data_IF_200894098547
#
_entry.id   IF_200894098547
#
_cell.length_a   1.000
_cell.length_b   1.000
_cell.length_c   1.000
_cell.angle_alpha   90.00
_cell.angle_beta   90.00
_cell.angle_gamma   90.00
#
_symmetry.space_group_name_H-M   'P 1'
#
loop_
_entity.id
_entity.type
_entity.pdbx_description
1 polymer ?
#
# COMPACT_ATOMS: atom_id res chain seq x y z
N UNK A 1 -0.19 -41.53 -10.79
CA UNK A 1 -0.32 -40.18 -11.62
C UNK A 1 0.46 -38.75 -11.19
N UNK A 2 1.62 -38.83 -11.32
CA UNK A 2 2.44 -37.44 -11.63
C UNK A 2 1.47 -36.16 -11.94
N UNK A 3 1.11 -35.57 -10.62
CA UNK A 3 0.57 -33.97 -10.74
C UNK A 3 1.69 -33.30 -11.52
N UNK A 4 0.80 -32.53 -13.25
CA UNK A 4 1.78 -31.60 -13.27
C UNK A 4 1.55 -30.42 -12.53
N UNK A 5 2.90 -29.94 -11.79
CA UNK A 5 2.89 -29.33 -11.14
C UNK A 5 2.49 -27.84 -12.17
N UNK A 6 1.29 -27.35 -12.04
CA UNK A 6 1.00 -25.96 -12.16
C UNK A 6 1.66 -25.02 -12.35
N UNK A 7 2.86 -23.98 -13.52
CA UNK A 7 3.22 -23.08 -13.38
C UNK A 7 2.51 -21.96 -12.83
N UNK A 8 2.81 -21.68 -11.90
CA UNK A 8 2.36 -20.16 -11.46
C UNK A 8 2.87 -18.54 -12.60
N UNK A 9 1.67 -18.23 -12.79
CA UNK A 9 1.86 -16.95 -13.37
C UNK A 9 2.90 -15.69 -12.73
N UNK A 10 3.51 -14.92 -13.75
CA UNK A 10 4.18 -13.76 -12.91
C UNK A 10 2.94 -13.06 -12.14
N UNK A 11 1.86 -12.80 -12.93
CA UNK A 11 0.75 -12.13 -12.50
C UNK A 11 -0.23 -12.68 -10.88
N UNK A 12 -0.23 -14.25 -11.31
CA UNK A 12 -0.28 -15.22 -10.13
C UNK A 12 0.28 -14.63 -8.49
N UNK A 13 1.53 -14.56 -9.13
CA UNK A 13 2.68 -14.50 -7.91
C UNK A 13 2.76 -13.22 -7.00
N UNK A 14 2.60 -12.03 -8.30
CA UNK A 14 2.52 -10.54 -7.36
C UNK A 14 1.40 -10.30 -6.90
N UNK A 15 0.20 -11.03 -7.30
CA UNK A 15 -1.31 -11.35 -6.85
C UNK A 15 -0.92 -11.34 -4.96
N UNK A 16 -0.75 -12.50 -5.07
CA UNK A 16 -0.37 -13.02 -4.42
C UNK A 16 0.08 -12.52 -2.89
N UNK A 17 1.20 -11.64 -3.58
CA UNK A 17 2.09 -10.73 -2.44
C UNK A 17 1.78 -10.13 -2.44
N UNK A 18 0.85 -9.14 -2.70
CA UNK A 18 -0.31 -8.08 -2.49
C UNK A 18 -1.37 -8.79 -1.44
N UNK A 19 -1.84 -9.45 -2.11
CA UNK A 19 -2.52 -10.07 -0.46
C UNK A 19 -1.83 -10.53 0.71
N UNK A 20 -0.86 -10.81 1.06
CA UNK A 20 0.11 -11.10 1.98
C UNK A 20 0.84 -9.45 2.57
N UNK A 21 1.03 -8.14 1.64
CA UNK A 21 0.38 -7.12 1.89
C UNK A 21 -0.10 -6.42 2.82
N UNK A 22 -1.88 -6.86 2.17
CA UNK A 22 -2.89 -6.10 2.88
C UNK A 22 -3.09 -7.46 3.99
N UNK A 23 -3.29 -8.44 4.07
CA UNK A 23 -3.14 -9.18 5.76
C UNK A 23 -2.16 -8.03 6.51
N UNK A 24 -1.29 -8.13 6.55
CA UNK A 24 -0.38 -7.06 6.90
C UNK A 24 -0.56 -5.93 7.66
N UNK A 25 -1.28 -5.31 6.24
CA UNK A 25 -2.02 -4.12 6.59
C UNK A 25 -3.36 -3.53 7.47
N UNK A 26 -3.93 -5.06 7.41
CA UNK A 26 -5.07 -4.96 8.12
C UNK A 26 -4.77 -5.45 9.47
N UNK A 27 -3.63 -6.08 9.51
CA UNK A 27 -2.89 -6.24 10.82
C UNK A 27 -2.48 -4.67 12.12
N UNK A 28 -2.17 -3.91 11.07
CA UNK A 28 -1.30 -3.10 11.66
C UNK A 28 -2.84 -1.95 12.17
N UNK A 29 -3.83 -1.58 11.28
CA UNK A 29 -4.73 -1.04 11.60
C UNK A 29 -5.45 -1.34 12.68
N UNK A 30 -6.00 -2.89 12.92
CA UNK A 30 -6.62 -3.08 14.09
C UNK A 30 -5.89 -3.50 15.37
N UNK A 31 -4.27 -3.93 15.28
CA UNK A 31 -3.45 -3.48 16.43
C UNK A 31 -3.16 -1.98 17.13
N UNK A 32 -3.41 -1.26 16.42
CA UNK A 32 -2.72 0.33 16.90
C UNK A 32 -4.14 0.78 17.98
N UNK A 33 -3.94 1.36 19.11
CA UNK A 33 -4.80 1.44 19.78
C UNK A 33 -5.06 2.88 19.41
N UNK A 34 -6.33 3.90 19.57
CA UNK A 34 -6.36 5.41 19.61
C UNK A 34 -4.67 6.52 19.74
N UNK A 35 -4.03 5.51 20.52
CA UNK A 35 -3.15 6.29 20.80
C UNK A 35 -2.14 6.24 19.66
N UNK A 36 -1.91 5.19 19.36
CA UNK A 36 -0.85 4.73 18.18
C UNK A 36 -1.35 5.58 17.08
N UNK A 37 -3.07 5.48 16.60
CA UNK A 37 -3.44 6.01 15.23
C UNK A 37 -3.00 7.42 15.02
N UNK A 38 -3.43 7.99 16.57
CA UNK A 38 -3.23 9.50 16.22
C UNK A 38 -1.95 10.05 16.52
N UNK A 39 -0.70 8.97 16.89
CA UNK A 39 0.67 9.26 17.00
C UNK A 39 1.22 10.10 15.71
N UNK A 40 1.87 10.94 16.05
CA UNK A 40 2.82 11.86 14.69
C UNK A 40 4.01 12.55 15.39
N UNK A 41 4.95 12.38 14.66
CA UNK A 41 6.06 13.21 15.06
C UNK A 41 7.57 13.34 13.80
N UNK A 42 8.15 14.41 13.63
CA UNK A 42 9.07 14.75 12.88
C UNK A 42 8.59 14.22 11.26
N UNK A 43 6.76 15.54 10.85
CA UNK A 43 6.32 14.61 9.39
C UNK A 43 6.07 13.35 9.65
N UNK A 44 6.47 12.34 10.34
CA UNK A 44 6.18 11.30 10.54
C UNK A 44 4.61 10.93 11.47
N UNK A 45 3.44 10.07 10.61
CA UNK A 45 2.93 9.93 11.70
C UNK A 45 2.21 8.27 11.33
N UNK A 46 1.70 8.08 12.32
CA UNK A 46 0.53 6.38 12.05
C UNK A 46 0.07 6.28 11.10
N UNK A 47 -1.43 7.18 11.38
CA UNK A 47 -2.06 7.22 10.39
C UNK A 47 -2.18 7.39 8.99
N UNK A 48 -1.20 8.58 8.46
CA UNK A 48 -0.39 9.10 7.60
C UNK A 48 0.39 7.63 6.68
N UNK A 49 1.19 7.23 7.38
CA UNK A 49 1.92 6.30 6.50
C UNK A 49 1.28 4.72 6.28
N UNK A 50 -0.09 4.62 7.36
CA UNK A 50 -0.99 3.26 6.88
C UNK A 50 -1.59 4.22 5.51
N UNK A 51 -2.30 5.01 5.45
CA UNK A 51 -3.10 5.90 4.19
C UNK A 51 -1.52 5.64 3.13
N UNK A 52 -0.41 6.47 2.89
CA UNK A 52 0.30 6.60 2.10
C UNK A 52 0.93 4.63 1.41
N UNK A 53 0.64 3.99 2.56
CA UNK A 53 1.08 2.73 1.75
C UNK A 53 0.28 2.51 0.97
N UNK A 54 -1.35 2.55 1.51
CA UNK A 54 -2.09 2.13 0.23
C UNK A 54 -2.40 3.35 -0.83
N UNK A 55 -2.44 4.30 -0.12
CA UNK A 55 -2.03 5.15 -2.00
C UNK A 55 -0.83 4.67 -2.71
N UNK A 56 0.15 4.71 -2.37
CA UNK A 56 1.72 4.02 -2.84
C UNK A 56 1.54 3.31 -3.84
N UNK A 57 0.66 2.00 -3.27
CA UNK A 57 0.61 0.90 -4.58
C UNK A 57 -0.82 1.15 -5.09
N UNK A 58 -2.00 1.87 -5.27
CA UNK A 58 -2.70 2.48 -6.24
C UNK A 58 -1.85 3.10 -6.73
N UNK A 59 -0.93 4.33 -6.50
CA UNK A 59 -0.51 4.94 -7.66
C UNK A 59 0.84 3.60 -8.69
N UNK A 60 1.15 3.07 -7.65
CA UNK A 60 2.19 2.18 -8.77
C UNK A 60 1.13 0.87 -9.62
N UNK A 61 -0.29 1.03 -9.43
CA UNK A 61 -0.46 -0.21 -9.80
C UNK A 61 -1.67 0.37 -11.10
N UNK A 62 -1.69 2.10 -10.84
CA UNK A 62 -2.60 2.54 -12.76
C UNK A 62 -1.94 2.35 -13.55
N UNK A 63 -2.60 2.13 -14.90
CA UNK A 63 -1.81 1.97 -15.99
C UNK A 63 -1.44 3.41 -16.54
N UNK A 64 -2.18 4.86 -16.27
CA UNK A 64 -1.71 5.77 -15.94
C UNK A 64 -1.65 6.62 -14.90
N UNK A 65 -0.45 7.09 -14.26
CA UNK A 65 -0.67 7.94 -13.10
C UNK A 65 -0.71 9.23 -12.94
N UNK A 66 -0.97 10.35 -14.54
CA UNK A 66 -1.41 11.49 -14.30
C UNK A 66 -2.81 11.95 -13.90
N UNK A 67 -3.86 10.89 -13.84
CA UNK A 67 -4.53 11.25 -12.92
C UNK A 67 -5.08 11.17 -11.39
N UNK A 68 -4.01 10.75 -10.50
CA UNK A 68 -3.89 10.47 -9.58
C UNK A 68 -3.39 12.03 -8.69
N UNK A 69 -4.52 12.32 -7.39
CA UNK A 69 -3.90 13.52 -6.67
C UNK A 69 -4.09 12.78 -4.95
N UNK A 70 -2.40 13.24 -5.12
CA UNK A 70 -2.25 12.60 -3.78
C UNK A 70 -2.90 13.47 -2.69
N UNK A 71 -3.35 12.78 -1.36
CA UNK A 71 -3.97 13.17 -0.47
C UNK A 71 -5.54 13.67 -0.81
N UNK A 72 -5.86 13.07 -1.76
CA UNK A 72 -7.01 13.92 -2.63
C UNK A 72 -8.33 13.61 -1.89
N UNK A 73 -8.21 11.62 -1.16
CA UNK A 73 -9.07 10.99 -0.51
C UNK A 73 -8.86 11.29 1.23
N UNK A 74 -8.19 11.89 1.62
CA UNK A 74 -7.52 12.30 3.50
C UNK A 74 -8.24 13.91 3.49
N UNK A 75 -8.94 14.53 2.33
CA UNK A 75 -8.80 15.59 2.24
C UNK A 75 -7.91 16.47 2.21
N UNK A 76 -6.42 15.80 1.99
CA UNK A 76 -5.38 17.35 1.75
C UNK A 76 -5.12 17.47 0.35
N UNK A 77 -5.30 18.69 0.55
CA UNK A 77 -4.66 19.67 -0.68
C UNK A 77 -3.28 20.36 -0.56
N UNK A 78 -2.56 19.79 -1.36
CA UNK A 78 -1.23 20.08 -1.03
C UNK A 78 -0.82 21.69 -1.84
N UNK A 79 -1.22 22.10 -2.56
CA UNK A 79 -1.33 23.16 -2.92
C UNK A 79 -1.83 24.67 -2.03
N UNK A 80 -3.10 24.26 -1.19
CA UNK A 80 -4.05 25.10 -0.16
C UNK A 80 -3.71 25.36 1.14
N UNK A 81 -3.46 24.00 1.33
CA UNK A 81 -3.14 23.54 3.05
C UNK A 81 -1.49 23.42 3.41
N UNK A 82 -1.41 24.69 4.53
CA UNK A 82 0.05 25.11 4.53
C UNK A 82 0.54 23.92 5.70
N UNK A 83 1.88 23.68 5.95
CA UNK A 83 2.92 22.89 6.37
C UNK A 83 1.45 22.36 7.59
N UNK A 84 1.29 23.20 8.57
CA UNK A 84 0.57 23.01 9.70
C UNK A 84 -0.53 22.28 9.37
N UNK A 85 -1.87 22.53 8.77
CA UNK A 85 -2.86 22.10 8.37
C UNK A 85 -2.73 21.09 7.38
N UNK A 86 -2.15 20.75 6.75
CA UNK A 86 -1.51 18.99 6.48
C UNK A 86 -1.50 18.12 7.04
N UNK A 87 -0.23 18.58 8.26
CA UNK A 87 -0.06 17.81 9.29
C UNK A 87 -1.36 16.90 10.03
N UNK A 88 -2.18 17.96 10.66
CA UNK A 88 -3.53 18.20 11.10
C UNK A 88 -4.48 17.23 10.41
N UNK A 89 -4.52 17.31 9.28
CA UNK A 89 -5.20 16.55 8.13
C UNK A 89 -4.18 15.19 8.39
N UNK A 90 -3.24 14.80 8.43
CA UNK A 90 -2.91 13.34 7.99
C UNK A 90 -2.70 12.66 9.55
N UNK A 91 -3.11 13.17 11.06
CA UNK A 91 -3.08 13.25 12.21
C UNK A 91 -4.50 12.61 12.42
N UNK A 92 -5.47 13.04 11.73
CA UNK A 92 -6.78 13.08 11.76
C UNK A 92 -7.32 11.90 10.81
N UNK A 93 -6.50 11.15 9.65
CA UNK A 93 -7.30 10.29 9.15
C UNK A 93 -7.65 9.16 9.49
N UNK A 94 -9.39 8.59 8.91
CA UNK A 94 -9.55 7.87 10.09
C UNK A 94 -9.51 6.43 9.56
N UNK A 95 -9.51 5.31 10.42
CA UNK A 95 -8.95 4.17 10.26
C UNK A 95 -9.95 3.80 9.26
N UNK A 96 -11.16 3.75 9.41
CA UNK A 96 -12.15 3.03 8.52
C UNK A 96 -11.94 3.64 6.87
N UNK A 97 -11.79 4.76 6.69
CA UNK A 97 -10.80 5.16 5.73
C UNK A 97 -9.57 4.22 5.02
N UNK A 98 -8.97 4.46 5.45
CA UNK A 98 -7.58 3.08 5.46
C UNK A 98 -8.24 1.95 4.45
N UNK A 99 -9.30 1.79 5.21
CA UNK A 99 -9.73 0.22 5.10
C UNK A 99 -10.61 0.15 4.04
N UNK A 100 -11.02 0.38 4.37
CA UNK A 100 -12.34 1.01 2.67
C UNK A 100 -11.38 1.48 1.16
N UNK A 101 -10.12 1.85 1.27
CA UNK A 101 -9.33 2.39 0.18
C UNK A 101 -8.97 0.47 0.07
N UNK A 102 -8.42 0.31 1.33
CA UNK A 102 -7.43 -1.45 0.65
C UNK A 102 -8.38 -1.82 0.24
N UNK A 103 -9.85 -2.35 0.46
CA UNK A 103 -10.75 -2.95 0.32
C UNK A 103 -11.37 -2.59 -1.23
N UNK A 104 -11.54 -1.63 -1.48
CA UNK A 104 -12.16 -0.55 -3.02
C UNK A 104 -10.19 -1.27 -3.70
N UNK A 105 -9.12 -0.91 -3.41
CA UNK A 105 -7.84 -1.70 -4.43
C UNK A 105 -7.83 -2.91 -4.51
N UNK A 106 -7.98 -4.11 -3.30
CA UNK A 106 -7.91 -5.25 -3.58
C UNK A 106 -8.88 -5.98 -4.53
N UNK A 107 -10.01 -5.76 -4.46
CA UNK A 107 -11.00 -6.32 -5.38
C UNK A 107 -10.50 -6.40 -6.75
N UNK A 108 -10.14 -4.70 -7.12
CA UNK A 108 -10.62 -4.41 -8.36
C UNK A 108 -8.92 -4.97 -8.76
N UNK A 109 -7.87 -5.01 -8.06
CA UNK A 109 -6.22 -5.05 -8.26
C UNK A 109 -6.22 -6.85 -8.81
N UNK A 110 -6.91 -7.66 -7.68
CA UNK A 110 -6.76 -9.23 -8.01
C UNK A 110 -6.79 -9.44 -8.83
N UNK A 111 -7.86 -9.21 -9.89
CA UNK A 111 -8.44 -9.37 -11.17
C UNK A 111 -7.98 -9.07 -12.48
N UNK A 112 -7.56 -7.75 -12.28
CA UNK A 112 -6.56 -7.09 -13.64
C UNK A 112 -5.08 -7.87 -13.13
N UNK A 113 -4.38 -7.96 -12.16
CA UNK A 113 -3.04 -8.64 -12.50
C UNK A 113 -2.81 -10.08 -12.99
N UNK A 114 -4.45 -10.98 -12.29
CA UNK A 114 -4.09 -12.38 -13.01
C UNK A 114 -4.59 -12.38 -14.49
N UNK A 115 -5.16 -11.51 -14.94
CA UNK A 115 -5.51 -11.30 -16.35
C UNK A 115 -4.89 -10.56 -17.39
N UNK A 116 -3.44 -10.41 -17.02
CA UNK A 116 -1.95 -10.08 -17.43
C UNK A 116 -1.43 -11.17 -17.60
N UNK A 117 -0.78 -11.42 -18.78
CA UNK A 117 -0.19 -12.05 -19.46
C UNK A 117 1.76 -11.61 -18.60
N UNK A 118 2.68 -12.92 -19.52
CA UNK A 118 3.76 -12.98 -18.18
C UNK A 118 4.69 -11.90 -19.34
N UNK A 119 4.18 -11.92 -20.89
CA UNK A 119 4.86 -11.04 -21.29
C UNK A 119 4.70 -9.38 -21.51
N UNK A 120 2.98 -9.21 -20.44
CA UNK A 120 3.30 -7.92 -20.27
C UNK A 120 4.32 -7.53 -18.79
N UNK A 121 4.17 -7.76 -17.60
CA UNK A 121 5.39 -8.09 -17.09
C UNK A 121 6.64 -7.65 -17.21
N UNK A 122 6.81 -8.57 -18.36
CA UNK A 122 8.53 -8.51 -19.00
C UNK A 122 8.76 -7.59 -19.73
N UNK A 123 7.31 -6.44 -20.21
CA UNK A 123 7.42 -5.49 -21.15
C UNK A 123 7.87 -4.21 -19.84
N UNK A 124 8.54 -3.32 -21.32
CA UNK A 124 8.96 -2.12 -20.64
C UNK A 124 7.82 -1.27 -20.12
N UNK A 125 8.32 -0.51 -18.66
CA UNK A 125 7.20 0.20 -18.31
C UNK A 125 6.77 1.65 -18.97
N UNK A 126 5.54 1.86 -19.07
CA UNK A 126 4.64 2.85 -19.59
C UNK A 126 5.02 3.89 -18.59
N UNK A 127 4.92 3.73 -17.56
CA UNK A 127 5.22 4.96 -16.57
C UNK A 127 6.82 5.54 -16.47
N UNK A 128 7.43 5.16 -17.29
CA UNK A 128 8.84 5.94 -18.18
C UNK A 128 9.53 5.45 -16.77
N UNK A 129 9.61 5.34 -15.39
CA UNK A 129 10.49 5.10 -14.14
C UNK A 129 10.99 3.91 -14.11
N UNK A 130 10.51 2.92 -14.15
CA UNK A 130 10.92 1.38 -14.38
C UNK A 130 11.59 1.13 -15.78
N UNK A 131 12.20 -0.16 -15.83
CA UNK A 131 12.89 -0.70 -16.62
C UNK A 131 11.35 -1.63 -17.37
N UNK A 132 10.78 -2.36 -16.26
CA UNK A 132 9.45 -2.70 -16.58
C UNK A 132 8.32 -3.15 -15.89
N UNK A 133 7.18 -3.69 -16.51
CA UNK A 133 6.08 -3.32 -15.14
C UNK A 133 6.18 -4.52 -14.10
N UNK A 134 7.15 -5.42 -14.37
CA UNK A 134 7.25 -6.53 -13.10
C UNK A 134 7.96 -5.67 -11.99
N UNK A 135 9.19 -4.86 -12.63
CA UNK A 135 9.99 -3.93 -11.72
C UNK A 135 9.39 -2.98 -10.83
N UNK A 136 8.56 -2.41 -11.62
CA UNK A 136 7.12 -1.16 -10.57
C UNK A 136 6.47 -2.14 -9.79
N UNK A 137 6.21 -2.99 -10.18
CA UNK A 137 5.03 -4.30 -8.80
C UNK A 137 6.12 -4.60 -7.89
N UNK A 138 7.29 -5.17 -8.05
CA UNK A 138 8.37 -5.38 -7.23
C UNK A 138 8.63 -3.74 -6.15
N UNK A 139 9.02 -2.99 -7.08
CA UNK A 139 9.39 -1.58 -5.92
C UNK A 139 8.03 -1.03 -5.38
N UNK A 140 7.06 -1.70 -5.85
CA UNK A 140 5.54 -1.40 -5.14
C UNK A 140 5.58 -2.11 -3.65
N UNK A 141 5.53 -3.51 -3.98
CA UNK A 141 5.66 -4.33 -2.89
C UNK A 141 6.66 -4.03 -2.05
N UNK A 142 8.06 -3.59 -2.34
CA UNK A 142 9.18 -3.40 -1.32
C UNK A 142 9.07 -2.09 -0.76
N UNK A 143 8.65 -0.94 -1.26
CA UNK A 143 7.89 0.12 -0.65
C UNK A 143 6.88 -0.10 0.51
N UNK A 144 6.24 -1.05 0.43
CA UNK A 144 4.73 -1.17 1.36
C UNK A 144 5.44 -1.61 2.27
N UNK A 145 5.98 -3.32 1.67
CA UNK A 145 7.05 -3.52 3.28
C UNK A 145 7.99 -2.76 4.08
N UNK A 146 8.71 -1.88 3.70
CA UNK A 146 9.62 -1.00 4.08
C UNK A 146 8.44 -0.10 5.40
N UNK A 147 7.77 0.32 4.58
CA UNK A 147 6.87 1.45 5.60
C UNK A 147 5.98 0.08 6.46
N UNK A 148 5.02 -0.89 6.12
CA UNK A 148 5.12 -1.53 7.20
C UNK A 148 6.39 -1.98 8.21
N UNK A 149 6.92 -2.36 7.81
CA UNK A 149 8.15 -2.54 9.33
C UNK A 149 7.98 -1.01 10.03
N UNK A 150 7.77 0.10 9.47
CA UNK A 150 8.10 1.44 10.74
C UNK A 150 6.80 0.82 11.31
N UNK A 151 5.39 1.04 10.60
CA UNK A 151 4.75 0.85 11.38
C UNK A 151 4.25 -0.69 12.41
N UNK A 152 5.11 -1.29 12.00
CA UNK A 152 5.31 -2.96 13.91
C UNK A 152 6.48 -2.07 14.44
N UNK A 153 7.63 -1.12 14.05
CA UNK A 153 7.88 -1.04 14.82
C UNK A 153 7.35 0.10 16.12
N UNK A 154 6.54 1.30 15.45
CA UNK A 154 5.88 1.73 16.36
C UNK A 154 4.65 1.16 17.27
N UNK A 155 3.98 0.40 16.71
CA UNK A 155 3.09 -0.85 17.32
C UNK A 155 3.89 -1.32 18.49
N UNK A 156 5.44 -1.74 18.31
CA UNK A 156 6.53 -2.00 19.40
C UNK A 156 6.77 -0.80 20.89
N UNK A 157 6.98 0.10 19.84
CA UNK A 157 7.17 1.13 20.92
C UNK A 157 6.00 1.49 21.59
N UNK A 158 5.03 1.35 21.91
CA UNK A 158 3.50 1.72 22.49
C UNK A 158 3.41 -0.03 22.91
N UNK A 159 3.64 -1.11 23.03
CA UNK A 159 3.93 -1.83 23.24
C UNK A 159 2.24 -2.84 22.84
N UNK A 160 1.98 -2.61 21.80
CA UNK A 160 0.68 -2.94 21.11
C UNK A 160 0.75 -4.45 20.56
N UNK A 161 -0.16 -5.00 19.91
CA UNK A 161 0.11 -6.05 19.62
C UNK A 161 1.13 -5.99 18.17
N UNK A 162 1.45 -6.98 17.65
CA UNK A 162 3.28 -6.80 16.23
C UNK A 162 1.86 -7.26 15.20
N UNK A 163 2.16 -6.68 13.76
CA UNK A 163 2.23 -7.27 12.78
C UNK A 163 2.50 -8.87 12.31
N UNK A 164 1.77 -9.48 12.09
CA UNK A 164 2.41 -10.83 11.92
C UNK A 164 2.80 -11.57 10.42
N UNK A 165 4.02 -11.57 10.48
CA UNK A 165 4.31 -11.90 9.05
C UNK A 165 3.80 -12.75 8.44
N UNK A 166 3.56 -12.69 6.99
CA UNK A 166 2.49 -13.60 6.04
C UNK A 166 3.78 -14.19 4.91
#
# INVERSE_FOLDING_TARGET
MNEKTKNTSIGEAIATQYDKIWEMMFDAIDNASDDVWKYFKNMWGYAWNSFHVVEGIFYYTLDDPKGMVWGERADINWEKDNGVKSLEKMAKIPKELVREFIDEIRDSWHIKLKEKSDDYFLSKDDFGTFTSNLERHIYSIRHAAHHIGELNKELRNFKANRIKWQ
#
